data_IF_827434750578
#
_entry.id   IF_827434750578
#
_cell.length_a   1.000
_cell.length_b   1.000
_cell.length_c   1.000
_cell.angle_alpha   90.00
_cell.angle_beta   90.00
_cell.angle_gamma   90.00
#
_symmetry.space_group_name_H-M   'P 1'
#
loop_
_entity.id
_entity.type
_entity.pdbx_description
1 polymer ?
#
# COMPACT_ATOMS: atom_id res chain seq x y z
N UNK A 1 -56.58 -33.12 -9.67
CA UNK A 1 -56.35 -32.56 -10.51
C UNK A 1 -56.42 -31.65 -10.72
N UNK A 2 -55.44 -30.83 -11.01
CA UNK A 2 -54.72 -31.25 -12.52
C UNK A 2 -52.95 -30.97 -11.95
N UNK A 3 -52.30 -31.80 -11.96
CA UNK A 3 -50.85 -31.63 -12.51
C UNK A 3 -50.56 -30.70 -13.42
N UNK A 4 -49.41 -29.44 -13.07
CA UNK A 4 -49.06 -29.34 -13.93
C UNK A 4 -48.39 -29.73 -14.72
N UNK A 5 -48.40 -30.42 -16.32
CA UNK A 5 -47.18 -31.02 -16.66
C UNK A 5 -45.92 -29.50 -16.91
N UNK A 6 -44.76 -30.15 -16.56
CA UNK A 6 -43.35 -29.46 -16.73
C UNK A 6 -43.36 -29.69 -18.15
N UNK A 7 -43.58 -28.52 -18.84
CA UNK A 7 -43.22 -28.44 -20.33
C UNK A 7 -42.02 -28.48 -20.50
N UNK A 8 -40.75 -29.61 -20.80
CA UNK A 8 -39.35 -29.56 -20.96
C UNK A 8 -38.91 -28.67 -21.76
N UNK A 9 -38.55 -27.51 -21.20
CA UNK A 9 -37.75 -26.66 -22.06
C UNK A 9 -36.41 -27.02 -22.75
N UNK A 10 -37.20 -28.17 -23.83
CA UNK A 10 -35.88 -28.51 -24.84
C UNK A 10 -35.74 -27.51 -25.49
N UNK A 11 -34.90 -26.37 -25.33
CA UNK A 11 -33.95 -25.34 -26.28
C UNK A 11 -32.62 -25.86 -26.32
N UNK A 12 -32.27 -26.81 -26.82
CA UNK A 12 -31.12 -26.86 -27.12
C UNK A 12 -30.41 -25.82 -27.92
N UNK A 13 -29.86 -25.17 -27.30
CA UNK A 13 -28.99 -24.37 -27.23
C UNK A 13 -27.69 -25.01 -28.11
N UNK A 14 -28.13 -25.51 -29.12
CA UNK A 14 -26.65 -25.41 -30.18
C UNK A 14 -25.79 -23.93 -29.84
N UNK A 15 -24.65 -24.40 -29.47
CA UNK A 15 -23.96 -23.67 -28.86
C UNK A 15 -22.64 -23.92 -30.08
N UNK A 16 -23.20 -22.86 -31.17
CA UNK A 16 -22.68 -22.64 -32.30
C UNK A 16 -20.93 -21.59 -31.96
N UNK A 17 -20.28 -22.59 -32.03
CA UNK A 17 -19.30 -22.13 -31.69
C UNK A 17 -18.46 -21.18 -32.79
N UNK A 18 -18.79 -19.71 -31.84
CA UNK A 18 -18.31 -18.29 -32.39
C UNK A 18 -16.96 -18.56 -32.97
N UNK A 19 -16.83 -18.12 -34.53
CA UNK A 19 -15.33 -17.98 -34.67
C UNK A 19 -14.65 -17.24 -33.97
N UNK A 20 -12.68 -17.61 -33.31
CA UNK A 20 -12.19 -17.24 -32.24
C UNK A 20 -11.85 -15.41 -33.42
N UNK A 21 -12.05 -14.42 -32.53
CA UNK A 21 -11.65 -13.23 -33.32
C UNK A 21 -10.00 -13.23 -33.56
N UNK A 22 -9.23 -12.93 -34.52
CA UNK A 22 -7.79 -12.63 -34.19
C UNK A 22 -7.72 -11.27 -35.10
N UNK A 23 -6.32 -10.76 -34.86
CA UNK A 23 -5.78 -9.10 -34.88
C UNK A 23 -4.71 -9.49 -36.24
N UNK A 24 -5.80 -9.07 -37.27
CA UNK A 24 -4.38 -9.66 -38.79
C UNK A 24 -4.32 -8.04 -39.31
N UNK A 25 -4.68 -7.31 -38.94
CA UNK A 25 -4.33 -5.60 -39.77
C UNK A 25 -4.17 -4.69 -38.73
N UNK A 26 -4.88 -3.19 -39.45
CA UNK A 26 -4.30 -2.30 -38.49
C UNK A 26 -5.86 -1.97 -37.93
N UNK A 27 -6.77 -2.50 -38.90
CA UNK A 27 -8.41 -1.95 -38.36
C UNK A 27 -8.59 -2.90 -37.41
N UNK A 28 -8.42 -4.49 -37.27
CA UNK A 28 -8.91 -5.38 -36.75
C UNK A 28 -8.10 -4.55 -35.23
N UNK A 29 -6.92 -4.24 -35.41
CA UNK A 29 -5.84 -4.05 -34.17
C UNK A 29 -6.59 -2.55 -33.33
N UNK A 30 -7.01 -1.48 -34.51
CA UNK A 30 -7.53 -0.23 -33.76
C UNK A 30 -8.71 -0.88 -33.20
N UNK A 31 -9.77 -1.82 -33.62
CA UNK A 31 -10.93 -2.01 -32.65
C UNK A 31 -10.82 -2.77 -31.33
N UNK A 32 -9.90 -3.75 -31.30
CA UNK A 32 -9.28 -4.41 -30.31
C UNK A 32 -8.87 -3.39 -28.83
N UNK A 33 -7.79 -2.19 -29.73
CA UNK A 33 -7.16 -1.19 -28.57
C UNK A 33 -8.24 -0.33 -28.22
N UNK A 34 -9.30 -0.26 -29.08
CA UNK A 34 -10.80 0.35 -28.60
C UNK A 34 -11.97 -0.19 -27.45
N UNK A 35 -11.62 -1.56 -27.80
CA UNK A 35 -12.42 -2.31 -26.69
C UNK A 35 -11.80 -2.17 -25.67
N UNK A 36 -10.45 -2.42 -25.69
CA UNK A 36 -9.64 -2.16 -24.39
C UNK A 36 -9.66 -0.65 -23.49
N UNK A 37 -10.10 0.32 -24.55
CA UNK A 37 -9.88 1.74 -23.65
C UNK A 37 -11.47 1.35 -23.20
N UNK A 38 -12.68 0.96 -23.56
CA UNK A 38 -13.52 1.13 -23.11
C UNK A 38 -14.22 -0.18 -21.40
N UNK A 39 -13.07 -0.91 -21.97
CA UNK A 39 -12.97 -2.16 -20.90
C UNK A 39 -12.26 -0.97 -19.81
N UNK A 40 -10.88 -0.37 -19.91
CA UNK A 40 -10.15 0.31 -19.19
C UNK A 40 -11.15 1.53 -18.00
N UNK A 41 -11.85 2.13 -19.10
CA UNK A 41 -12.99 3.31 -18.78
C UNK A 41 -14.04 2.61 -17.52
N UNK A 42 -14.63 1.48 -18.09
CA UNK A 42 -15.82 1.44 -16.91
C UNK A 42 -14.89 0.44 -15.46
N UNK A 43 -13.71 -0.18 -15.55
CA UNK A 43 -12.84 -0.52 -14.67
C UNK A 43 -12.71 0.82 -14.04
N UNK A 44 -12.30 1.73 -14.92
CA UNK A 44 -12.15 3.03 -13.98
C UNK A 44 -13.88 3.91 -13.26
N UNK A 45 -14.67 3.37 -13.58
CA UNK A 45 -15.78 3.92 -13.41
C UNK A 45 -16.43 2.83 -12.30
N UNK A 46 -15.69 2.07 -11.90
CA UNK A 46 -16.77 0.98 -11.50
C UNK A 46 -15.67 1.16 -9.38
N UNK A 47 -14.30 1.72 -10.23
CA UNK A 47 -13.28 2.29 -9.29
C UNK A 47 -14.00 3.41 -8.53
N UNK A 48 -14.14 4.45 -9.45
CA UNK A 48 -14.99 5.46 -8.71
C UNK A 48 -15.52 5.31 -7.80
N UNK A 49 -16.88 4.90 -8.76
CA UNK A 49 -18.10 4.43 -7.66
C UNK A 49 -17.78 3.60 -6.22
N UNK A 50 -17.08 2.82 -5.90
CA UNK A 50 -16.76 2.02 -4.81
C UNK A 50 -16.37 3.02 -4.46
N UNK A 51 -14.70 3.82 -4.19
CA UNK A 51 -14.18 4.84 -3.38
C UNK A 51 -15.28 5.42 -3.37
N UNK A 52 -16.45 6.64 -3.71
CA UNK A 52 -16.72 7.15 -3.24
C UNK A 52 -17.97 6.64 -2.15
N UNK A 53 -18.49 4.96 -2.40
CA UNK A 53 -18.88 4.21 -1.42
C UNK A 53 -18.14 4.26 -0.14
N UNK A 54 -16.80 3.70 -0.11
CA UNK A 54 -16.29 3.55 0.71
C UNK A 54 -15.73 5.08 1.52
N UNK A 55 -15.38 5.87 1.16
CA UNK A 55 -15.37 7.19 1.87
C UNK A 55 -16.59 7.73 2.54
N UNK A 56 -17.65 7.66 1.71
CA UNK A 56 -19.63 7.48 2.20
C UNK A 56 -19.38 7.05 3.80
N UNK A 57 -18.72 5.83 3.87
CA UNK A 57 -19.04 4.48 4.73
C UNK A 57 -18.10 4.75 5.92
N UNK A 58 -16.98 5.42 5.44
CA UNK A 58 -16.04 5.70 6.62
C UNK A 58 -16.19 7.22 7.33
N UNK A 59 -17.04 7.99 6.69
CA UNK A 59 -16.93 9.31 7.23
C UNK A 59 -18.49 8.74 8.34
N UNK A 60 -19.53 7.92 7.82
CA UNK A 60 -20.58 7.47 8.56
C UNK A 60 -20.24 7.13 9.86
N UNK A 61 -19.02 5.70 9.64
CA UNK A 61 -18.48 5.43 10.59
C UNK A 61 -17.51 6.41 12.04
N UNK A 62 -17.85 7.09 11.25
CA UNK A 62 -16.53 8.51 12.37
C UNK A 62 -17.44 9.21 12.54
N UNK A 63 -18.60 9.58 12.49
CA UNK A 63 -19.65 9.79 12.64
C UNK A 63 -20.26 9.53 13.71
N UNK A 64 -20.46 8.11 13.71
CA UNK A 64 -21.18 6.89 15.07
C UNK A 64 -20.17 6.74 15.82
N UNK A 65 -18.99 6.96 15.59
CA UNK A 65 -18.04 7.29 16.80
C UNK A 65 -17.69 8.11 17.60
N UNK A 66 -18.09 9.22 16.66
CA UNK A 66 -17.76 10.51 17.84
C UNK A 66 -19.26 10.75 18.25
N UNK A 67 -20.19 10.47 18.51
CA UNK A 67 -21.23 10.46 19.55
C UNK A 67 -21.07 9.47 20.52
N UNK A 68 -20.36 8.52 20.88
CA UNK A 68 -19.87 8.19 21.89
C UNK A 68 -18.84 8.78 22.71
N UNK A 69 -17.57 9.66 21.69
CA UNK A 69 -16.55 10.47 22.11
C UNK A 69 -16.71 11.33 23.25
N UNK A 70 -17.48 12.17 22.77
CA UNK A 70 -18.14 13.34 24.11
C UNK A 70 -18.42 12.72 25.52
N UNK A 71 -19.50 11.75 25.14
CA UNK A 71 -19.37 11.00 26.85
C UNK A 71 -18.37 10.40 27.70
N UNK A 72 -17.32 9.24 26.50
CA UNK A 72 -15.83 9.10 26.77
C UNK A 72 -15.09 9.48 27.09
N UNK A 73 -14.55 10.87 26.61
CA UNK A 73 -13.80 12.02 27.36
C UNK A 73 -14.67 12.38 28.82
N UNK A 74 -16.28 13.14 29.01
CA UNK A 74 -16.47 13.54 29.99
C UNK A 74 -16.13 12.51 30.89
N UNK A 75 -16.13 10.83 30.94
CA UNK A 75 -16.25 9.88 31.76
C UNK A 75 -14.80 9.85 31.92
N UNK A 76 -13.63 9.70 30.95
CA UNK A 76 -12.25 9.53 31.38
C UNK A 76 -12.36 10.79 32.47
N UNK A 77 -12.44 12.09 31.98
CA UNK A 77 -12.25 13.49 32.77
C UNK A 77 -12.31 13.25 34.28
N UNK A 78 -13.81 12.47 34.50
CA UNK A 78 -14.56 12.70 36.00
C UNK A 78 -13.08 11.72 36.49
N UNK A 79 -12.50 10.20 36.17
CA UNK A 79 -12.06 9.39 36.42
C UNK A 79 -10.55 9.52 36.80
N UNK A 80 -10.50 11.06 35.76
CA UNK A 80 -8.85 11.65 36.08
C UNK A 80 -8.65 12.46 37.03
N UNK A 81 -9.76 13.28 37.33
CA UNK A 81 -9.84 14.15 38.25
C UNK A 81 -9.69 13.42 39.58
N UNK A 82 -10.71 12.66 39.69
CA UNK A 82 -10.68 11.68 40.85
C UNK A 82 -9.61 10.99 41.05
N UNK A 83 -8.86 10.24 40.53
CA UNK A 83 -7.30 10.15 40.69
C UNK A 83 -5.94 11.62 41.04
N UNK A 84 -6.49 12.87 40.69
CA UNK A 84 -6.13 13.52 40.80
C UNK A 84 -6.23 14.01 42.48
N UNK A 85 -7.00 14.04 42.59
CA UNK A 85 -7.05 14.20 44.39
C UNK A 85 -7.04 13.34 45.13
N UNK A 86 -6.93 11.89 44.63
CA UNK A 86 -6.69 10.75 45.67
C UNK A 86 -4.85 10.95 45.53
N UNK A 87 -4.48 11.55 45.04
CA UNK A 87 -3.04 11.49 44.57
C UNK A 87 -1.83 12.64 45.20
N UNK A 88 -3.28 13.70 45.99
CA UNK A 88 -2.74 14.40 47.14
C UNK A 88 -2.48 14.20 47.98
N UNK A 89 -2.90 13.00 48.39
CA UNK A 89 -3.17 12.52 49.86
C UNK A 89 -1.92 11.04 50.19
N UNK A 90 -2.23 10.10 48.77
CA UNK A 90 -1.30 9.02 48.57
C UNK A 90 -0.66 9.39 46.84
N UNK A 91 0.55 9.27 46.40
CA UNK A 91 1.02 9.87 45.44
C UNK A 91 1.24 8.49 44.76
N UNK A 92 0.77 7.19 45.12
CA UNK A 92 1.02 6.41 44.78
C UNK A 92 -0.35 5.44 44.20
N UNK A 93 -1.65 6.02 45.03
CA UNK A 93 -2.70 5.84 44.79
C UNK A 93 -3.51 5.41 42.95
N UNK A 94 -4.22 4.50 42.83
CA UNK A 94 -4.76 3.90 41.89
C UNK A 94 -6.09 3.78 42.01
N UNK A 95 -6.98 4.14 41.12
CA UNK A 95 -8.29 3.08 41.12
C UNK A 95 -8.56 1.88 40.65
N UNK A 96 -8.92 1.01 40.98
CA UNK A 96 -9.43 -0.52 41.06
C UNK A 96 -10.59 -0.80 40.94
N UNK A 97 -11.27 -1.22 39.66
CA UNK A 97 -12.43 -1.48 40.02
C UNK A 97 -12.48 -2.79 39.34
N UNK A 98 -13.79 -3.66 39.44
CA UNK A 98 -14.04 -4.90 38.00
C UNK A 98 -14.20 -4.76 37.02
N UNK A 99 -14.17 -3.47 36.72
CA UNK A 99 -14.48 -3.45 34.72
C UNK A 99 -12.90 -2.41 34.60
N UNK A 100 -11.96 -2.14 35.17
CA UNK A 100 -10.58 -1.70 34.95
C UNK A 100 -10.21 -1.10 35.95
N UNK A 101 -9.08 0.08 35.44
CA UNK A 101 -7.69 0.52 36.11
C UNK A 101 -7.14 1.54 36.12
N UNK A 102 -7.58 2.60 36.85
CA UNK A 102 -7.20 4.06 36.23
C UNK A 102 -5.66 4.08 37.28
N UNK A 103 -4.56 4.51 36.43
CA UNK A 103 -3.57 4.81 37.12
C UNK A 103 -2.76 5.47 35.50
N UNK A 104 -1.72 6.63 36.70
CA UNK A 104 -0.58 7.19 35.51
C UNK A 104 0.61 6.48 35.00
N UNK A 105 1.15 6.41 33.99
CA UNK A 105 2.27 6.25 33.31
C UNK A 105 3.14 7.22 33.40
N UNK A 106 4.73 7.25 33.72
CA UNK A 106 5.01 8.69 33.48
C UNK A 106 6.51 7.47 32.52
N UNK A 107 5.93 8.26 31.44
CA UNK A 107 6.90 8.22 29.93
C UNK A 107 8.18 8.70 30.09
N UNK A 108 9.53 8.02 30.48
CA UNK A 108 10.90 8.62 30.09
C UNK A 108 11.30 9.22 29.14
N UNK A 109 11.44 10.80 29.67
CA UNK A 109 12.09 11.61 28.97
C UNK A 109 13.16 11.16 27.31
N UNK A 110 12.69 11.16 26.26
CA UNK A 110 13.59 10.04 24.97
C UNK A 110 13.34 11.39 23.71
N UNK A 111 14.31 11.31 23.01
CA UNK A 111 14.42 11.86 22.13
C UNK A 111 13.86 11.87 21.27
N UNK A 112 12.79 12.80 20.73
CA UNK A 112 12.44 12.60 19.54
C UNK A 112 12.68 13.28 17.63
N UNK A 113 12.73 11.80 17.09
CA UNK A 113 13.40 12.44 15.82
C UNK A 113 12.51 12.89 14.80
N UNK A 114 12.04 13.94 14.60
CA UNK A 114 10.99 14.50 13.53
C UNK A 114 11.31 14.69 12.06
N UNK A 115 13.08 14.15 11.98
CA UNK A 115 13.44 14.52 10.52
C UNK A 115 14.81 13.68 10.58
N UNK A 116 14.95 12.09 10.04
CA UNK A 116 16.07 11.68 10.20
C UNK A 116 16.78 12.23 9.18
N UNK A 117 16.47 13.20 8.15
CA UNK A 117 17.59 13.80 7.29
C UNK A 117 18.34 14.59 7.29
N UNK A 118 18.09 15.45 8.37
CA UNK A 118 18.58 16.86 9.26
C UNK A 118 19.72 16.61 10.29
N UNK A 119 18.93 14.67 11.02
CA UNK A 119 19.93 14.32 11.58
C UNK A 119 20.74 14.05 10.95
N UNK A 120 21.13 12.89 9.63
CA UNK A 120 22.13 12.55 9.18
C UNK A 120 22.97 13.66 8.87
N UNK A 121 22.42 15.03 7.71
CA UNK A 121 23.52 15.96 7.88
C UNK A 121 24.38 16.98 8.94
N UNK A 122 23.57 16.69 9.87
CA UNK A 122 24.12 16.78 11.74
C UNK A 122 25.50 16.22 11.41
N UNK A 123 25.12 14.99 11.80
CA UNK A 123 26.21 14.12 11.93
C UNK A 123 27.04 14.08 11.26
N UNK A 124 27.05 14.04 9.94
CA UNK A 124 27.99 14.16 8.80
C UNK A 124 28.70 15.16 9.05
N UNK A 125 28.05 16.53 8.99
CA UNK A 125 28.73 17.95 9.33
C UNK A 125 29.70 17.73 10.80
N UNK A 126 29.35 16.93 11.38
CA UNK A 126 29.97 17.04 12.51
C UNK A 126 31.00 15.85 12.80
N UNK A 127 31.24 15.34 11.59
CA UNK A 127 31.94 13.90 11.36
C UNK A 127 31.61 12.74 12.50
N UNK A 128 30.72 12.92 12.87
CA UNK A 128 30.00 11.96 13.91
C UNK A 128 29.53 10.52 13.28
N UNK A 129 30.62 9.73 12.16
CA UNK A 129 30.11 8.98 11.06
C UNK A 129 29.66 7.69 12.08
N UNK A 130 30.55 7.55 13.17
CA UNK A 130 29.96 6.56 13.97
C UNK A 130 28.33 5.90 14.32
N UNK A 131 27.67 7.18 13.98
CA UNK A 131 26.05 6.82 14.62
C UNK A 131 25.75 6.36 13.27
N UNK A 132 26.26 6.46 11.96
CA UNK A 132 25.24 6.59 10.77
C UNK A 132 25.80 5.28 10.32
N UNK A 133 24.73 4.50 10.02
CA UNK A 133 24.86 3.37 9.32
C UNK A 133 25.12 3.24 7.77
N UNK A 134 27.16 2.97 7.91
CA UNK A 134 27.13 2.75 6.12
C UNK A 134 26.13 2.09 5.33
N UNK A 135 25.64 2.44 4.60
CA UNK A 135 24.56 1.67 3.47
C UNK A 135 25.27 2.29 1.82
N UNK A 136 26.40 1.49 1.72
CA UNK A 136 27.09 1.52 0.56
C UNK A 136 25.67 0.84 -0.10
N UNK A 137 25.20 1.55 -0.99
CA UNK A 137 24.40 1.17 -2.18
C UNK A 137 25.72 1.47 -3.86
N UNK A 138 25.44 0.21 -4.62
CA UNK A 138 26.00 0.18 -5.77
C UNK A 138 25.66 0.85 -6.29
N UNK A 139 25.71 1.92 -6.78
CA UNK A 139 25.49 2.98 -8.40
C UNK A 139 25.88 2.28 -9.40
N UNK A 140 24.27 1.54 -9.84
CA UNK A 140 23.93 0.41 -10.54
C UNK A 140 24.41 0.96 -12.48
N UNK A 141 24.07 2.49 -12.36
CA UNK A 141 24.10 3.40 -13.63
C UNK A 141 25.37 3.89 -13.98
N UNK A 142 26.67 3.99 -12.94
CA UNK A 142 27.84 4.32 -13.27
C UNK A 142 28.32 2.33 -13.55
N UNK A 143 27.93 1.81 -12.74
CA UNK A 143 28.65 0.51 -13.07
C UNK A 143 28.51 -0.09 -14.48
N UNK A 144 27.12 0.37 -14.85
CA UNK A 144 26.37 -0.33 -16.39
C UNK A 144 27.01 0.25 -17.48
N UNK A 145 27.73 1.62 -16.99
CA UNK A 145 28.39 2.14 -18.36
C UNK A 145 29.84 2.32 -18.15
N UNK A 146 30.42 1.85 -16.97
CA UNK A 146 31.96 1.40 -17.11
C UNK A 146 32.16 -0.10 -17.09
N UNK A 147 31.31 -1.07 -17.32
CA UNK A 147 31.78 -2.60 -17.60
C UNK A 147 30.52 -3.01 -18.30
N UNK A 148 31.46 -3.95 -19.38
CA UNK A 148 30.48 -5.07 -20.29
C UNK A 148 30.43 -6.35 -20.06
N UNK A 149 29.82 -6.76 -20.33
CA UNK A 149 29.79 -8.86 -19.86
C UNK A 149 30.60 -9.41 -21.96
N UNK A 150 31.55 -10.01 -21.42
CA UNK A 150 32.30 -10.44 -22.42
C UNK A 150 32.51 -12.45 -21.58
N UNK A 151 31.65 -12.64 -22.62
CA UNK A 151 31.14 -14.37 -22.20
C UNK A 151 30.42 -14.21 -21.06
N UNK A 152 30.66 -14.76 -19.95
CA UNK A 152 29.96 -14.73 -18.47
C UNK A 152 30.59 -13.97 -17.31
N UNK A 153 31.60 -13.18 -17.96
CA UNK A 153 32.26 -12.23 -16.95
C UNK A 153 31.98 -10.72 -17.24
N UNK A 154 31.69 -9.69 -16.33
CA UNK A 154 31.64 -8.27 -16.05
C UNK A 154 32.50 -7.91 -16.09
N UNK A 155 33.17 -7.03 -16.69
CA UNK A 155 33.86 -6.96 -16.93
C UNK A 155 34.57 -4.91 -17.62
N UNK A 156 35.36 -3.93 -16.89
CA UNK A 156 35.86 -3.08 -16.99
C UNK A 156 36.67 -3.16 -17.92
N UNK A 157 36.57 -1.19 -18.54
CA UNK A 157 37.68 -1.03 -19.65
C UNK A 157 39.16 -1.48 -19.21
N UNK A 158 39.44 -1.18 -18.03
CA UNK A 158 40.94 -1.28 -17.26
C UNK A 158 40.59 -3.08 -16.80
N UNK A 159 40.36 -4.08 -16.96
CA UNK A 159 40.57 -5.63 -17.02
C UNK A 159 40.38 -6.08 -15.68
N UNK A 160 39.13 -5.09 -14.79
CA UNK A 160 38.61 -5.29 -13.99
C UNK A 160 37.37 -6.20 -14.04
N UNK A 161 37.57 -7.29 -13.42
CA UNK A 161 36.28 -8.20 -12.93
C UNK A 161 35.19 -8.56 -12.41
N UNK A 162 33.85 -8.03 -12.30
CA UNK A 162 32.96 -7.57 -11.00
C UNK A 162 32.06 -8.87 -10.67
N UNK A 163 32.44 -9.27 -9.84
CA UNK A 163 31.37 -10.96 -9.55
C UNK A 163 30.08 -10.12 -9.03
N UNK A 164 29.38 -10.80 -9.16
CA UNK A 164 28.07 -10.99 -8.98
C UNK A 164 26.94 -10.31 -9.76
N UNK A 165 26.97 -9.49 -11.12
CA UNK A 165 25.94 -9.28 -12.00
C UNK A 165 25.97 -10.77 -12.99
N UNK A 166 24.60 -10.89 -13.39
CA UNK A 166 24.00 -12.06 -14.10
C UNK A 166 23.62 -11.75 -15.59
N UNK A 167 23.88 -12.38 -16.55
CA UNK A 167 23.06 -11.88 -17.96
C UNK A 167 21.40 -11.83 -17.81
N UNK A 168 21.19 -11.26 -17.81
CA UNK A 168 19.22 -11.07 -18.24
C UNK A 168 19.45 -11.40 -19.28
N UNK A 169 18.24 -12.09 -19.99
CA UNK A 169 18.20 -12.60 -21.36
C UNK A 169 17.16 -11.47 -21.78
N UNK A 170 17.84 -11.15 -23.13
CA UNK A 170 16.98 -10.02 -24.15
C UNK A 170 15.31 -10.36 -23.43
N UNK A 171 14.43 -9.70 -23.39
CA UNK A 171 13.16 -9.74 -22.79
C UNK A 171 11.77 -8.93 -23.48
N UNK A 172 11.43 -9.32 -24.41
CA UNK A 172 10.32 -8.04 -24.56
C UNK A 172 9.34 -8.13 -23.77
N UNK A 173 8.42 -7.03 -23.40
CA UNK A 173 7.15 -7.10 -22.68
C UNK A 173 6.61 -5.87 -23.80
N UNK A 174 5.46 -6.54 -23.88
CA UNK A 174 4.28 -5.66 -24.88
C UNK A 174 3.47 -5.10 -23.88
N UNK A 175 3.37 -3.35 -23.97
CA UNK A 175 2.75 -2.56 -23.41
C UNK A 175 2.22 -1.80 -24.11
N UNK A 176 0.87 -1.69 -22.92
CA UNK A 176 -0.34 -1.43 -23.69
C UNK A 176 -0.81 0.29 -22.93
N UNK A 177 -0.91 1.03 -23.69
CA UNK A 177 -0.77 2.69 -22.74
C UNK A 177 -1.96 3.37 -24.06
N UNK A 178 -3.15 4.21 -23.15
CA UNK A 178 -4.15 4.22 -23.81
C UNK A 178 -4.38 6.11 -23.34
N UNK A 179 -4.64 6.21 -24.26
CA UNK A 179 -4.72 7.79 -24.28
C UNK A 179 -5.95 8.98 -23.49
N UNK A 180 -5.29 8.94 -22.52
CA UNK A 180 -6.51 10.05 -21.63
C UNK A 180 -7.08 11.37 -22.78
#
# INVERSE_FOLDING_TARGET
MSALPKLDLENESTEVEKPKFEVHDLSSATWVMRKLCDFNNQDTEVKRVAQEQIVAIQKWQQKELEKNESSREYMEGLLSDYLHDMRQTDPKARISTPYGTVSTRKQREGVNWPNDKKLVQSLSDQGLTQYLKPNPKPDKTAIKKDFHFVGDHFISNDGMILDGPTIKPASETTMFKFNE
#
